data_IF_887856311030
#
_entry.id   IF_887856311030
#
_cell.length_a   1.000
_cell.length_b   1.000
_cell.length_c   1.000
_cell.angle_alpha   90.00
_cell.angle_beta   90.00
_cell.angle_gamma   90.00
#
_symmetry.space_group_name_H-M   'P 1'
#
loop_
_entity.id
_entity.type
_entity.pdbx_description
1 polymer ?
#
# COMPACT_ATOMS: atom_id res chain seq x y z
N UNK A 1 1.86 25.91 -7.79
CA UNK A 1 3.48 25.51 -7.65
C UNK A 1 3.32 24.07 -8.27
N UNK A 2 5.10 24.10 -9.01
CA UNK A 2 4.39 22.40 -9.63
C UNK A 2 4.44 21.71 -8.02
N UNK A 3 4.07 20.49 -8.16
CA UNK A 3 3.92 19.19 -7.31
C UNK A 3 5.56 18.67 -7.48
N UNK A 4 5.29 17.78 -5.93
CA UNK A 4 6.74 17.75 -5.28
C UNK A 4 6.96 16.37 -5.51
N UNK A 5 7.90 15.68 -6.45
CA UNK A 5 8.27 14.23 -6.36
C UNK A 5 8.66 13.78 -4.99
N UNK A 6 7.40 13.32 -4.23
CA UNK A 6 8.17 12.74 -2.81
C UNK A 6 7.33 11.00 -2.74
N UNK A 7 7.18 10.23 -3.07
CA UNK A 7 6.35 9.42 -2.83
C UNK A 7 6.02 8.77 -1.42
N UNK A 8 5.31 8.30 -0.75
CA UNK A 8 4.83 7.83 0.74
C UNK A 8 3.71 6.60 0.65
N UNK A 9 3.57 5.68 -0.24
CA UNK A 9 3.12 4.34 -0.34
C UNK A 9 1.35 5.03 -0.40
N UNK A 10 0.82 4.28 0.21
CA UNK A 10 -0.57 4.05 0.39
C UNK A 10 -0.86 4.98 2.03
N UNK A 11 -1.64 5.77 2.15
CA UNK A 11 -2.15 6.46 3.43
C UNK A 11 -3.44 5.98 3.63
N UNK A 12 -3.81 5.72 4.56
CA UNK A 12 -5.04 5.66 5.19
C UNK A 12 -5.78 6.98 5.62
N UNK A 13 -6.78 7.40 5.04
CA UNK A 13 -7.38 8.58 5.64
C UNK A 13 -9.00 8.84 5.68
N UNK A 14 -9.79 7.53 6.07
CA UNK A 14 -10.97 7.44 6.03
C UNK A 14 -11.39 6.19 5.39
N UNK A 15 -12.69 6.26 5.50
CA UNK A 15 -13.67 5.09 4.80
C UNK A 15 -14.91 5.62 4.12
N UNK A 16 -15.55 4.69 2.96
CA UNK A 16 -16.62 5.15 2.55
C UNK A 16 -17.85 5.21 3.09
N UNK A 17 -17.77 4.59 4.33
CA UNK A 17 -19.28 4.28 5.50
C UNK A 17 -18.91 5.39 6.49
N UNK A 18 -17.98 6.80 6.28
CA UNK A 18 -18.27 8.13 6.72
C UNK A 18 -17.80 7.70 8.32
N UNK A 19 -17.16 6.77 8.41
CA UNK A 19 -15.92 6.16 9.60
C UNK A 19 -15.25 6.72 9.40
N UNK A 20 -14.29 7.27 10.62
CA UNK A 20 -12.31 7.51 10.17
C UNK A 20 -11.74 6.00 11.06
N UNK A 21 -12.59 5.56 11.32
CA UNK A 21 -12.11 4.09 12.04
C UNK A 21 -10.93 3.56 10.70
N UNK A 22 -9.84 3.40 11.50
CA UNK A 22 -8.57 3.00 11.15
C UNK A 22 -8.24 1.55 11.25
N UNK A 23 -9.26 0.47 11.52
CA UNK A 23 -9.00 -1.20 11.95
C UNK A 23 -8.13 -1.51 11.08
N UNK A 24 -7.19 -2.33 11.80
CA UNK A 24 -6.06 -3.02 11.49
C UNK A 24 -6.34 -4.92 11.70
N UNK A 25 -6.33 -5.17 11.09
CA UNK A 25 -5.96 -7.28 11.33
C UNK A 25 -4.92 -7.44 11.12
N UNK A 26 -4.64 -8.29 12.54
CA UNK A 26 -2.86 -9.22 12.39
C UNK A 26 -3.14 -9.85 11.53
N UNK A 27 -1.83 -10.01 10.83
CA UNK A 27 -1.57 -11.08 10.05
C UNK A 27 -0.46 -11.45 10.25
N UNK A 28 0.01 -12.68 9.58
CA UNK A 28 1.73 -13.35 9.82
C UNK A 28 2.74 -12.95 8.36
N UNK A 29 3.56 -12.86 8.71
CA UNK A 29 4.43 -12.80 7.63
C UNK A 29 5.80 -13.98 7.83
N UNK A 30 6.21 -14.71 7.07
CA UNK A 30 7.07 -15.74 6.81
C UNK A 30 8.21 -15.14 7.42
N UNK A 31 9.37 -16.58 8.18
CA UNK A 31 10.21 -16.36 8.94
C UNK A 31 11.26 -15.72 7.23
N UNK A 32 10.78 -16.64 6.54
CA UNK A 32 12.02 -16.67 5.17
C UNK A 32 11.45 -15.67 3.98
N UNK A 33 10.42 -14.58 4.43
CA UNK A 33 10.13 -13.33 3.59
C UNK A 33 11.63 -12.56 2.86
N UNK A 34 11.72 -13.10 1.40
CA UNK A 34 13.03 -12.62 1.31
C UNK A 34 12.92 -11.14 0.46
N UNK A 35 11.69 -10.53 0.86
CA UNK A 35 11.27 -8.97 -0.06
C UNK A 35 10.46 -8.39 1.41
N UNK A 36 11.25 -6.72 1.70
CA UNK A 36 11.34 -6.01 2.81
C UNK A 36 10.13 -5.11 2.62
N UNK A 37 8.79 -5.24 3.46
CA UNK A 37 7.86 -4.70 3.40
C UNK A 37 7.86 -3.20 4.25
N UNK A 38 7.38 -2.37 3.82
CA UNK A 38 7.01 -0.80 3.77
C UNK A 38 5.93 -0.37 4.44
N UNK A 39 6.28 0.58 5.17
CA UNK A 39 4.67 1.33 5.71
C UNK A 39 3.97 1.77 4.70
N UNK A 40 2.91 1.72 4.20
CA UNK A 40 2.41 1.94 2.99
C UNK A 40 2.02 1.35 1.45
N UNK A 41 3.31 0.07 1.86
CA UNK A 41 2.87 -1.00 0.47
C UNK A 41 1.60 -1.57 0.96
N UNK A 42 1.16 -2.03 -0.81
CA UNK A 42 -0.20 -3.00 -0.77
C UNK A 42 0.51 -4.47 -0.54
N UNK A 43 -0.22 -5.18 0.08
CA UNK A 43 0.11 -6.24 0.35
C UNK A 43 -1.26 -7.07 0.17
N UNK A 44 -0.29 -8.73 -0.43
CA UNK A 44 -1.18 -9.58 -0.61
C UNK A 44 -1.33 -10.91 0.15
N UNK A 45 -2.06 -12.21 -0.04
CA UNK A 45 -2.35 -13.02 0.68
C UNK A 45 -0.81 -13.81 -0.33
N UNK A 46 -0.19 -14.66 0.49
CA UNK A 46 1.15 -14.89 0.01
C UNK A 46 0.65 -16.65 -0.75
N UNK A 47 0.64 -16.97 -1.64
CA UNK A 47 0.44 -18.20 -2.35
C UNK A 47 1.05 -19.17 -2.41
N UNK A 48 2.44 -19.09 -1.50
CA UNK A 48 3.19 -20.20 -1.39
C UNK A 48 3.03 -20.21 -0.14
N UNK A 49 2.66 -19.69 0.97
CA UNK A 49 2.55 -19.64 2.21
C UNK A 49 0.88 -19.21 3.06
N UNK A 50 -0.16 -20.49 2.69
CA UNK A 50 -1.16 -20.15 2.84
C UNK A 50 -1.17 -19.55 4.35
N UNK A 51 -2.32 -18.37 4.33
CA UNK A 51 -2.12 -17.86 5.91
C UNK A 51 -1.21 -16.92 6.45
N UNK A 52 -0.49 -16.26 5.64
CA UNK A 52 0.67 -15.28 5.07
C UNK A 52 -0.06 -14.25 4.43
N UNK A 53 1.35 -13.12 4.63
CA UNK A 53 0.87 -12.28 3.80
C UNK A 53 2.39 -11.61 2.43
N UNK A 54 2.66 -11.43 1.76
CA UNK A 54 3.48 -10.89 1.17
C UNK A 54 3.52 -9.72 0.47
N UNK A 55 4.54 -8.69 0.26
CA UNK A 55 4.46 -7.90 -0.86
C UNK A 55 3.90 -7.95 -1.73
N UNK A 56 2.86 -7.02 -2.71
CA UNK A 56 2.01 -7.58 -3.44
C UNK A 56 2.71 -7.00 -4.48
N UNK A 57 3.29 -8.25 -5.54
CA UNK A 57 4.20 -8.34 -6.60
C UNK A 57 3.53 -8.38 -8.09
N UNK A 58 2.30 -9.05 -8.27
CA UNK A 58 1.72 -9.07 -9.56
C UNK A 58 0.59 -7.85 -9.49
N UNK A 59 1.13 -7.32 -10.83
CA UNK A 59 -0.40 -6.58 -11.36
C UNK A 59 -1.56 -7.11 -11.98
N UNK A 60 -1.82 -8.90 -11.58
CA UNK A 60 -3.36 -8.69 -12.00
C UNK A 60 -3.64 -9.74 -10.85
N UNK A 61 -3.22 -9.54 -9.68
CA UNK A 61 -4.04 -9.95 -8.58
C UNK A 61 -4.73 -9.86 -7.62
N UNK A 62 -5.67 -10.73 -7.68
CA UNK A 62 -7.18 -10.07 -6.68
C UNK A 62 -6.92 -10.27 -5.17
N UNK A 63 -6.08 -11.29 -5.01
CA UNK A 63 -5.86 -11.51 -3.76
C UNK A 63 -5.20 -10.60 -2.59
N UNK A 64 -5.28 -9.12 -3.27
CA UNK A 64 -4.86 -7.55 -2.03
C UNK A 64 -5.57 -7.83 -1.02
N UNK A 65 -4.91 -7.52 -0.06
CA UNK A 65 -5.59 -8.13 1.71
C UNK A 65 -5.47 -6.64 1.84
N UNK A 66 -4.64 -5.17 1.36
CA UNK A 66 -4.50 -4.23 1.88
C UNK A 66 -3.27 -3.12 2.31
N UNK A 67 -3.20 -2.41 2.79
CA UNK A 67 -2.04 -1.79 3.40
C UNK A 67 -1.34 -2.10 4.47
N UNK A 68 -0.27 -2.61 4.17
CA UNK A 68 1.09 -2.99 5.63
C UNK A 68 1.13 -1.32 6.36
N UNK A 69 0.85 -1.41 7.98
CA UNK A 69 1.31 -0.28 8.54
C UNK A 69 2.40 -0.85 9.78
N UNK A 70 3.02 -1.61 9.44
CA UNK A 70 4.18 -2.09 10.43
C UNK A 70 3.93 -3.48 10.93
N UNK A 71 5.41 -3.93 11.35
CA UNK A 71 4.92 -4.98 11.90
C UNK A 71 5.92 -5.26 13.86
N UNK A 72 5.55 -6.27 14.40
CA UNK A 72 5.92 -6.77 15.76
C UNK A 72 7.02 -7.73 15.51
N UNK A 73 8.20 -7.91 15.69
CA UNK A 73 8.65 -9.08 15.53
C UNK A 73 8.82 -9.41 17.30
N UNK A 74 8.54 -10.97 17.24
CA UNK A 74 8.18 -11.70 18.95
C UNK A 74 10.18 -11.46 19.21
N UNK A 75 10.79 -11.88 18.47
CA UNK A 75 12.57 -11.67 19.22
C UNK A 75 13.29 -11.35 17.99
N UNK A 76 13.81 -10.17 17.82
CA UNK A 76 14.96 -9.37 17.42
C UNK A 76 15.78 -10.11 17.08
N UNK A 77 16.57 -10.10 15.47
CA UNK A 77 17.91 -11.15 15.91
C UNK A 77 18.87 -10.92 16.69
N UNK A 78 19.00 -9.23 16.67
CA UNK A 78 20.26 -8.76 17.76
C UNK A 78 20.14 -8.53 19.08
N UNK A 79 18.92 -8.33 19.23
CA UNK A 79 18.30 -8.10 20.80
C UNK A 79 17.68 -9.36 21.81
N UNK A 80 17.42 -10.48 20.84
CA UNK A 80 16.16 -11.64 21.51
C UNK A 80 14.63 -11.20 22.08
N UNK A 81 14.82 -9.71 21.79
CA UNK A 81 13.39 -8.65 22.60
C UNK A 81 12.41 -8.61 21.53
N UNK A 82 11.22 -7.98 22.08
CA UNK A 82 10.24 -8.04 21.07
C UNK A 82 10.86 -6.81 20.64
N UNK A 83 10.28 -6.58 18.94
CA UNK A 83 10.76 -4.87 18.54
C UNK A 83 9.31 -4.69 17.71
N UNK A 84 8.69 -3.50 18.32
CA UNK A 84 7.93 -3.19 16.69
C UNK A 84 8.72 -2.35 15.68
N UNK A 85 8.12 -2.31 14.05
CA UNK A 85 9.05 -1.85 13.31
C UNK A 85 7.86 -1.08 12.64
N UNK A 86 8.00 0.08 11.52
CA UNK A 86 7.05 0.18 10.69
C UNK A 86 7.30 -0.33 9.30
N UNK A 87 8.39 -1.19 9.11
CA UNK A 87 8.96 -1.96 7.91
C UNK A 87 8.94 -2.93 8.55
N UNK A 88 8.96 -3.90 7.77
CA UNK A 88 9.96 -5.08 7.88
C UNK A 88 11.19 -5.61 7.08
N UNK A 89 12.53 -5.65 7.10
CA UNK A 89 13.07 -6.02 6.83
C UNK A 89 13.75 -7.42 6.23
N UNK A 90 14.00 -7.76 4.97
CA UNK A 90 14.28 -9.29 4.12
C UNK A 90 15.96 -9.79 5.40
N UNK A 91 15.60 -9.80 6.66
CA UNK A 91 16.40 -10.35 7.57
C UNK A 91 15.85 -11.52 8.04
N UNK A 92 16.28 -12.67 7.48
CA UNK A 92 15.90 -14.10 8.09
C UNK A 92 16.09 -14.12 9.80
N UNK A 93 14.73 -14.08 10.15
CA UNK A 93 14.45 -13.95 11.57
C UNK A 93 13.49 -15.37 11.59
N UNK A 94 14.70 -16.30 12.17
CA UNK A 94 14.83 -17.28 12.40
C UNK A 94 13.88 -18.15 13.97
N UNK A 95 13.40 -17.28 14.83
CA UNK A 95 12.95 -17.04 15.92
C UNK A 95 11.35 -16.50 15.80
N UNK A 96 10.86 -17.00 16.57
CA UNK A 96 9.88 -16.50 16.70
C UNK A 96 8.61 -16.18 15.34
N UNK A 97 7.38 -15.31 15.73
CA UNK A 97 6.79 -15.35 14.82
C UNK A 97 6.66 -13.52 14.38
N UNK A 98 6.19 -13.27 13.14
CA UNK A 98 6.50 -11.81 12.47
C UNK A 98 5.05 -11.47 12.14
N UNK A 99 4.34 -10.25 13.38
CA UNK A 99 3.27 -10.01 13.10
C UNK A 99 2.79 -9.10 12.41
N UNK A 100 2.22 -8.64 11.30
CA UNK A 100 2.29 -7.63 10.04
C UNK A 100 0.64 -6.64 10.43
N UNK A 101 0.51 -5.79 10.71
CA UNK A 101 -0.39 -4.97 11.19
C UNK A 101 -0.78 -4.24 9.50
N UNK A 102 -1.71 -4.99 9.19
CA UNK A 102 -2.56 -4.59 7.67
C UNK A 102 -3.90 -3.52 7.79
N UNK A 103 -4.30 -2.75 6.94
CA UNK A 103 -5.38 -1.83 6.68
C UNK A 103 -6.23 -2.46 5.99
N UNK A 104 -7.10 -3.70 6.26
CA UNK A 104 -7.45 -4.82 5.28
C UNK A 104 -9.31 -4.68 5.07
N UNK A 105 -9.88 -3.22 5.30
CA UNK A 105 -10.94 -2.68 5.60
C UNK A 105 -10.99 -2.40 3.99
N UNK A 106 -12.10 -3.21 2.90
CA UNK A 106 -12.11 -3.29 1.64
C UNK A 106 -12.49 -1.72 1.10
N UNK A 107 -13.27 -1.10 1.60
CA UNK A 107 -13.88 0.23 1.87
C UNK A 107 -12.87 1.24 2.31
N UNK A 108 -12.06 1.10 2.63
CA UNK A 108 -10.85 2.43 3.16
C UNK A 108 -10.54 3.22 1.92
N UNK A 109 -10.84 4.45 2.25
CA UNK A 109 -9.57 5.17 1.15
C UNK A 109 -8.35 5.57 1.56
N UNK A 110 -7.58 5.72 0.64
CA UNK A 110 -5.93 6.12 0.86
C UNK A 110 -5.18 7.08 0.25
N UNK A 111 -4.76 7.98 0.69
CA UNK A 111 -4.02 8.78 -0.47
C UNK A 111 -3.01 7.93 -0.93
N UNK A 112 -2.61 7.95 -2.08
CA UNK A 112 -1.39 8.14 -2.82
C UNK A 112 -0.85 9.07 -3.36
N UNK A 113 0.05 8.96 -3.86
CA UNK A 113 0.97 10.22 -4.99
C UNK A 113 0.90 9.28 -6.44
N UNK A 114 0.37 10.10 -7.55
CA UNK A 114 0.79 9.52 -8.98
C UNK A 114 2.19 9.77 -9.67
N UNK A 115 2.44 8.71 -10.32
CA UNK A 115 4.01 8.91 -10.94
C UNK A 115 4.13 10.21 -12.11
N UNK A 116 5.61 10.12 -12.52
CA UNK A 116 5.81 10.76 -13.68
C UNK A 116 5.29 10.63 -14.79
N UNK A 117 5.22 9.25 -14.87
CA UNK A 117 4.25 9.14 -16.53
C UNK A 117 3.63 10.04 -17.07
N UNK A 118 2.60 10.30 -16.89
CA UNK A 118 1.39 11.01 -17.00
C UNK A 118 1.28 12.30 -16.54
N UNK A 119 0.76 13.55 -16.79
CA UNK A 119 0.05 14.34 -16.08
C UNK A 119 -1.11 14.34 -15.51
N UNK A 120 -1.94 13.77 -13.97
CA UNK A 120 -3.49 13.87 -13.93
C UNK A 120 -4.00 15.19 -14.70
N UNK A 121 -5.61 14.67 -15.08
CA UNK A 121 -6.51 15.10 -15.74
C UNK A 121 -7.70 14.76 -14.58
N UNK A 122 -8.84 15.71 -14.86
CA UNK A 122 -10.29 15.81 -14.15
C UNK A 122 -10.60 14.52 -14.77
N UNK A 123 -10.44 13.60 -15.58
CA UNK A 123 -11.28 12.71 -16.32
C UNK A 123 -10.55 11.12 -15.88
N UNK A 124 -9.73 11.11 -14.73
CA UNK A 124 -8.88 10.46 -14.06
C UNK A 124 -9.71 9.78 -12.97
N UNK A 125 -10.52 10.50 -12.50
CA UNK A 125 -11.64 10.16 -11.19
C UNK A 125 -12.75 9.04 -12.12
N UNK A 126 -12.80 8.09 -11.03
CA UNK A 126 -13.49 6.96 -11.90
C UNK A 126 -12.83 5.52 -12.22
N UNK A 127 -11.74 5.90 -12.74
CA UNK A 127 -10.59 5.03 -13.54
C UNK A 127 -9.86 4.13 -12.47
N UNK A 128 -10.04 2.90 -12.95
CA UNK A 128 -9.19 2.42 -12.25
C UNK A 128 -7.71 2.59 -12.92
N UNK A 129 -6.58 1.95 -11.98
CA UNK A 129 -4.83 1.69 -12.50
C UNK A 129 -4.30 0.63 -11.22
N UNK A 130 -3.19 0.27 -11.64
CA UNK A 130 -2.04 -0.75 -10.81
C UNK A 130 -1.29 0.27 -10.17
N UNK A 131 -0.49 -0.26 -9.30
CA UNK A 131 0.72 0.21 -8.20
C UNK A 131 1.74 0.54 -9.02
N UNK A 132 3.19 1.05 -8.91
CA UNK A 132 3.91 0.71 -9.52
C UNK A 132 5.15 1.65 -8.40
N UNK A 133 6.17 0.74 -8.26
CA UNK A 133 7.71 1.57 -7.37
C UNK A 133 8.90 1.96 -8.75
N UNK A 134 8.69 2.81 -8.38
CA UNK A 134 9.20 3.43 -9.23
C UNK A 134 10.47 3.72 -7.91
N UNK A 135 10.22 4.22 -6.84
CA UNK A 135 11.02 4.28 -5.97
C UNK A 135 11.12 3.43 -4.99
N UNK A 136 12.17 3.27 -4.49
CA UNK A 136 12.28 1.91 -3.44
C UNK A 136 12.16 2.38 -2.09
N UNK A 137 10.88 1.57 -1.04
CA UNK A 137 10.79 1.72 0.10
C UNK A 137 12.41 2.19 0.50
N UNK A 138 12.12 3.41 2.19
CA UNK A 138 13.35 3.96 2.67
C UNK A 138 13.68 3.40 3.82
N UNK A 139 15.01 2.30 3.65
CA UNK A 139 15.04 1.39 5.31
C UNK A 139 15.66 2.34 6.08
N UNK A 140 15.36 3.49 5.90
CA UNK A 140 15.75 4.59 7.63
C UNK A 140 14.70 5.38 7.34
N UNK A 141 13.18 5.35 7.12
CA UNK A 141 12.12 6.26 7.44
C UNK A 141 11.05 5.01 7.30
N UNK A 142 11.90 3.73 6.83
CA UNK A 142 10.50 2.92 6.66
C UNK A 142 9.18 3.01 6.25
N UNK A 143 9.34 3.99 5.07
CA UNK A 143 8.09 4.42 4.44
C UNK A 143 8.51 4.10 3.06
N UNK A 144 7.04 3.50 2.58
CA UNK A 144 6.74 3.06 1.36
C UNK A 144 7.16 4.07 -0.01
N UNK A 145 7.36 3.47 -1.05
CA UNK A 145 7.83 4.38 -2.36
C UNK A 145 7.01 3.85 -3.34
N UNK A 146 5.89 3.42 -2.91
CA UNK A 146 4.89 3.16 -3.93
C UNK A 146 3.79 4.30 -4.32
N UNK A 147 3.93 4.35 -5.96
CA UNK A 147 2.69 5.49 -6.56
C UNK A 147 1.59 4.67 -7.36
N UNK A 148 0.96 5.09 -7.75
CA UNK A 148 -0.34 5.03 -8.52
C UNK A 148 0.29 5.45 -9.97
N UNK A 149 0.45 4.04 -10.94
CA UNK A 149 0.76 3.93 -12.34
C UNK A 149 -0.51 4.92 -13.09
N UNK A 150 -0.23 6.09 -13.17
CA UNK A 150 -1.56 7.26 -14.13
C UNK A 150 -1.18 6.78 -15.62
N UNK A 151 -0.60 6.36 -15.97
CA UNK A 151 -0.60 6.34 -17.62
C UNK A 151 -1.12 5.07 -17.70
N UNK A 152 -1.55 3.79 -16.94
CA UNK A 152 -2.37 2.73 -17.05
C UNK A 152 -3.75 2.92 -16.65
N UNK A 153 -4.14 4.13 -16.08
CA UNK A 153 -6.03 4.68 -15.67
C UNK A 153 -6.43 4.37 -17.05
N UNK A 154 -7.45 3.15 -16.61
CA UNK A 154 -8.29 2.83 -17.48
C UNK A 154 -9.87 2.46 -16.88
N UNK A 155 -10.74 1.86 -17.52
CA UNK A 155 -12.21 1.40 -16.97
C UNK A 155 -12.49 0.11 -16.65
N UNK A 156 -11.66 -0.88 -17.15
CA UNK A 156 -11.93 -2.35 -16.85
C UNK A 156 -11.11 -2.70 -15.34
N UNK A 157 -9.58 -2.52 -15.80
CA UNK A 157 -8.97 -3.43 -14.36
C UNK A 157 -8.01 -2.68 -13.91
N UNK A 158 -7.54 -2.95 -12.69
CA UNK A 158 -6.48 -2.28 -12.15
C UNK A 158 -7.28 -2.71 -10.32
N UNK A 159 -5.80 -2.25 -9.82
CA UNK A 159 -6.01 -2.52 -8.09
C UNK A 159 -6.16 -1.57 -7.12
N UNK A 160 -6.32 -0.64 -8.20
CA UNK A 160 -6.72 0.59 -7.14
C UNK A 160 -7.60 1.82 -8.13
N UNK A 161 -8.98 2.19 -7.46
CA UNK A 161 -10.04 3.32 -8.31
C UNK A 161 -9.68 4.28 -7.55
N UNK A 162 -9.43 5.35 -7.95
CA UNK A 162 -9.24 7.16 -8.41
C UNK A 162 -10.78 7.09 -8.12
N UNK A 163 -10.57 7.79 -6.91
CA UNK A 163 -11.89 8.98 -5.94
C UNK A 163 -12.15 9.82 -6.40
N UNK A 164 -10.68 11.16 -5.67
CA UNK A 164 -10.61 12.07 -5.83
C UNK A 164 -9.35 12.83 -5.92
N UNK A 165 -9.06 13.97 -5.94
CA UNK A 165 -7.79 14.48 -5.61
C UNK A 165 -8.00 15.09 -4.83
N UNK A 166 -6.89 15.07 -3.95
CA UNK A 166 -6.55 16.00 -2.46
C UNK A 166 -6.84 17.04 -2.53
N UNK A 167 -7.64 18.00 -1.62
CA UNK A 167 -7.48 19.34 -1.29
C UNK A 167 -6.39 19.86 -0.68
N UNK A 168 -4.94 19.06 -0.39
CA UNK A 168 -3.74 19.22 0.39
C UNK A 168 -3.15 20.66 -0.93
N UNK A 169 -2.95 21.79 -0.20
CA UNK A 169 -2.19 21.97 -1.19
C UNK A 169 -1.02 22.12 -1.85
N UNK A 170 -0.28 20.82 -1.36
CA UNK A 170 0.65 20.69 -1.63
C UNK A 170 0.36 19.47 -2.69
N UNK A 171 1.01 19.35 -3.85
CA UNK A 171 0.55 18.20 -4.88
C UNK A 171 -0.71 18.09 -5.60
N UNK A 172 -1.46 19.27 -5.22
CA UNK A 172 -2.54 18.94 -5.55
C UNK A 172 -3.26 19.90 -7.48
N UNK A 173 -2.26 20.27 -8.30
CA UNK A 173 -2.20 20.53 -9.33
C UNK A 173 -2.60 19.24 -9.99
N UNK A 174 -2.93 19.52 -11.35
CA UNK A 174 -3.52 18.37 -12.14
C UNK A 174 -2.18 18.14 -13.11
N UNK A 175 -1.31 17.33 -12.81
CA UNK A 175 0.35 17.63 -13.12
C UNK A 175 0.79 16.73 -12.80
N UNK A 176 1.75 16.16 -13.51
CA UNK A 176 2.77 15.20 -13.27
C UNK A 176 2.56 15.31 -11.20
N UNK A 177 2.97 14.18 -10.78
CA UNK A 177 3.15 13.76 -9.32
C UNK A 177 1.69 14.26 -8.46
N UNK A 178 0.97 14.26 -8.69
CA UNK A 178 -0.50 14.83 -8.23
C UNK A 178 -0.99 13.35 -7.18
N UNK A 179 -1.49 14.19 -5.96
CA UNK A 179 -1.99 13.08 -5.17
C UNK A 179 -3.45 13.08 -5.44
N UNK A 180 -3.71 11.44 -5.45
CA UNK A 180 -4.82 11.19 -5.22
C UNK A 180 -5.62 10.68 -4.26
N UNK A 181 -6.52 10.52 -4.41
CA UNK A 181 -7.63 9.68 -3.04
C UNK A 181 -8.27 8.83 -4.07
N UNK A 182 -7.39 7.24 -3.47
CA UNK A 182 -8.10 5.82 -3.98
C UNK A 182 -8.61 4.67 -3.20
N UNK A 183 -9.01 3.84 -3.87
CA UNK A 183 -10.07 2.51 -2.59
C UNK A 183 -9.21 1.30 -3.85
N UNK A 184 -9.32 0.19 -2.79
CA UNK A 184 -9.25 -1.07 -3.61
C UNK A 184 -10.51 -1.11 -4.56
N UNK A 185 -9.78 -0.99 -5.94
CA UNK A 185 -11.06 -2.09 -6.41
C UNK A 185 -10.84 -3.37 -6.63
N UNK A 186 -9.89 -4.29 -6.46
CA UNK A 186 -9.27 -5.61 -5.96
C UNK A 186 -9.07 -5.83 -4.98
N UNK A 187 -9.96 -6.58 -4.39
CA UNK A 187 -9.85 -7.00 -2.78
C UNK A 187 -9.81 -8.54 -2.44
N UNK A 188 -9.42 -8.94 -1.67
CA UNK A 188 -9.54 -10.74 -1.09
C UNK A 188 -10.69 -10.42 -0.53
N UNK A 189 -10.91 -9.76 0.19
CA UNK A 189 -12.66 -9.71 1.24
C UNK A 189 -13.67 -8.87 0.72
N UNK A 190 -13.42 -8.42 -0.87
CA UNK A 190 -14.37 -7.95 -1.86
C UNK A 190 -15.34 -9.59 -2.22
N UNK A 191 -16.89 -9.44 -2.20
CA UNK A 191 -17.05 -10.36 -3.38
C UNK A 191 -17.09 -10.03 -4.77
N UNK A 192 -16.53 -10.58 -5.40
CA UNK A 192 -16.27 -10.91 -7.00
C UNK A 192 -17.71 -10.78 -7.40
N UNK A 193 -18.74 -9.87 -8.15
CA UNK A 193 -19.95 -10.42 -8.61
C UNK A 193 -19.42 -10.68 -9.85
#
# INVERSE_FOLDING_TARGET
MANIDAPFGLRPIGNTVGSSDFQMTEYLIPDNEATSIFQGDAVEIDDNNAGFIAVQEAVTNVDNIGVFNGCLIDSDPSTGKPKFSNFYSQTNITQGKIKAFVFDNPYQRFLIQGDSGTAAAAADIGKVADTVATHSGSTTTGISGLELDVSDLETTDGQLKAIAFTGDPQNNELAIHANYVVQFNEHAHKTQL
#
